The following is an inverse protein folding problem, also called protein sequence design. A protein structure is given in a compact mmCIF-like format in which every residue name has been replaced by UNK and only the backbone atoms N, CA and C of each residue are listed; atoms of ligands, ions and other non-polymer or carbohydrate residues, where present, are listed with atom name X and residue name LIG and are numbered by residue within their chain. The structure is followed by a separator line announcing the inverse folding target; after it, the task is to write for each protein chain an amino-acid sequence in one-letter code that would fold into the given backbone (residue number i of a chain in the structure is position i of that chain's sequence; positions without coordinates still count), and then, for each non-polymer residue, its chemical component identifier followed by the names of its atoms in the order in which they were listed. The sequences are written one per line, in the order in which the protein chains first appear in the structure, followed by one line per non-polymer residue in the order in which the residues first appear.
data_IF_417906563597
#
_entry.id   IF_417906563597
#
_cell.length_a   1.000
_cell.length_b   1.000
_cell.length_c   1.000
_cell.angle_alpha   90.00
_cell.angle_beta   90.00
_cell.angle_gamma   90.00
#
_symmetry.space_group_name_H-M   'P 1'
#
loop_
_entity.id
_entity.type
_entity.pdbx_description
1 polymer ?
#
# COMPACT_ATOMS: atom_id res chain seq x y z
N UNK A 1 15.06 33.82 -38.29
CA UNK A 1 13.79 33.74 -38.49
C UNK A 1 13.82 32.33 -38.35
N UNK A 2 12.61 32.58 -37.41
CA UNK A 2 11.74 31.00 -37.36
C UNK A 2 11.14 30.79 -38.15
N UNK A 3 11.34 29.54 -38.77
CA UNK A 3 10.15 28.54 -39.98
C UNK A 3 9.00 28.27 -38.92
N UNK A 4 7.82 28.93 -38.55
CA UNK A 4 7.02 28.49 -38.09
C UNK A 4 5.58 28.53 -39.36
N UNK A 5 4.96 28.05 -39.44
CA UNK A 5 3.77 27.84 -40.11
C UNK A 5 2.28 27.67 -39.03
N UNK A 6 1.68 28.73 -38.40
CA UNK A 6 0.43 27.96 -38.03
C UNK A 6 -0.05 26.87 -38.18
N UNK A 7 -0.18 26.28 -39.60
CA UNK A 7 -1.06 25.71 -40.27
C UNK A 7 -0.59 24.15 -39.76
N UNK A 8 1.13 24.23 -39.99
CA UNK A 8 1.57 23.09 -39.47
C UNK A 8 1.31 22.60 -38.00
N UNK A 9 1.12 23.58 -37.34
CA UNK A 9 0.84 23.24 -35.65
C UNK A 9 -0.48 23.34 -35.24
N UNK A 10 -1.29 23.33 -36.42
CA UNK A 10 -3.23 23.02 -35.72
C UNK A 10 -2.89 21.33 -35.03
N UNK A 11 -3.49 21.46 -33.49
CA UNK A 11 -3.77 20.50 -32.78
C UNK A 11 -4.60 19.09 -33.93
N UNK A 12 -3.84 18.57 -34.56
CA UNK A 12 -4.14 16.90 -34.78
C UNK A 12 -5.22 16.35 -33.72
N UNK A 13 -6.52 15.71 -34.56
CA UNK A 13 -7.25 14.93 -33.74
C UNK A 13 -6.19 13.39 -33.05
N UNK A 14 -6.01 13.54 -31.94
CA UNK A 14 -5.69 12.18 -31.41
C UNK A 14 -5.37 11.19 -32.31
N UNK A 15 -4.76 10.36 -32.35
CA UNK A 15 -4.88 8.95 -33.20
C UNK A 15 -4.98 7.94 -32.86
N UNK A 16 -5.14 6.40 -32.82
CA UNK A 16 -4.88 5.64 -32.25
C UNK A 16 -3.47 5.02 -31.89
N UNK A 17 -2.37 5.54 -32.71
CA UNK A 17 -1.22 5.55 -32.06
C UNK A 17 -0.93 6.13 -30.46
N UNK A 18 -1.59 6.86 -29.98
CA UNK A 18 -1.38 7.12 -28.92
C UNK A 18 -2.11 6.24 -27.48
N UNK A 19 -3.06 5.29 -28.09
CA UNK A 19 -3.37 4.31 -27.20
C UNK A 19 -2.20 2.76 -26.56
N UNK A 20 -1.35 2.68 -27.24
CA UNK A 20 0.18 2.10 -26.46
C UNK A 20 0.51 2.95 -25.53
N UNK A 21 0.84 4.22 -25.77
CA UNK A 21 1.49 5.06 -24.84
C UNK A 21 0.71 5.15 -23.54
N UNK A 22 -1.47 5.39 -24.19
CA UNK A 22 -1.98 6.11 -22.83
C UNK A 22 -2.17 4.77 -22.17
N UNK A 23 -2.40 3.60 -22.21
CA UNK A 23 -2.36 1.82 -21.77
C UNK A 23 -0.87 2.21 -21.06
N UNK A 24 0.65 2.41 -21.61
CA UNK A 24 1.58 2.26 -20.80
C UNK A 24 1.49 3.35 -19.46
N UNK A 25 0.89 4.35 -19.79
CA UNK A 25 0.74 5.58 -18.34
C UNK A 25 -0.53 5.34 -17.95
N UNK A 26 -1.59 4.58 -18.12
CA UNK A 26 -2.70 4.28 -16.99
C UNK A 26 -3.44 5.06 -17.53
N UNK A 27 -3.57 6.00 -18.61
CA UNK A 27 -4.67 7.21 -18.99
C UNK A 27 -5.93 6.13 -19.56
N UNK A 28 -6.31 5.50 -18.69
CA UNK A 28 -7.43 5.05 -19.68
C UNK A 28 -9.11 5.93 -19.62
N UNK A 29 -9.19 6.61 -18.42
CA UNK A 29 -9.94 7.59 -18.94
C UNK A 29 -9.79 8.87 -20.13
N UNK A 30 -8.07 8.89 -20.25
CA UNK A 30 -8.00 9.53 -21.93
C UNK A 30 -8.26 8.62 -23.01
N UNK A 31 -8.34 7.29 -22.95
CA UNK A 31 -8.56 6.21 -23.91
C UNK A 31 -10.34 6.38 -24.41
N UNK A 32 -10.86 6.60 -23.11
CA UNK A 32 -12.28 6.51 -23.42
C UNK A 32 -12.48 7.66 -24.07
N UNK A 33 -12.29 8.89 -23.29
CA UNK A 33 -12.43 10.59 -24.01
C UNK A 33 -11.97 10.64 -24.99
N UNK A 34 -10.99 10.36 -25.74
CA UNK A 34 -10.76 10.28 -27.23
C UNK A 34 -11.23 9.02 -28.05
N UNK A 35 -11.59 8.21 -27.78
CA UNK A 35 -12.38 7.12 -28.35
C UNK A 35 -11.44 6.42 -29.13
N UNK A 36 -10.13 6.63 -28.23
CA UNK A 36 -8.96 5.72 -29.09
C UNK A 36 -9.01 3.74 -29.37
N UNK A 37 -8.91 3.53 -30.52
CA UNK A 37 -8.62 1.89 -30.72
C UNK A 37 -7.85 1.48 -30.75
N UNK A 38 -7.17 -0.30 -30.25
CA UNK A 38 -6.16 -0.76 -30.19
C UNK A 38 -5.60 -0.33 -31.71
N UNK A 39 -4.41 -0.15 -32.04
CA UNK A 39 -3.88 -0.03 -33.83
C UNK A 39 -3.61 -1.49 -34.03
N UNK A 40 -3.93 -1.77 -35.26
CA UNK A 40 -4.63 -2.94 -35.94
C UNK A 40 -3.05 -3.93 -36.11
N UNK A 41 -2.30 -3.06 -35.59
CA UNK A 41 -0.80 -4.05 -36.04
C UNK A 41 -0.18 -4.32 -34.43
N UNK A 42 -0.74 -3.88 -32.82
CA UNK A 42 -0.36 -4.43 -31.98
C UNK A 42 -0.89 -6.27 -32.33
N UNK A 43 0.11 -6.97 -32.41
CA UNK A 43 -0.55 -8.78 -32.27
C UNK A 43 -1.72 -8.90 -31.74
N UNK A 44 -2.84 -9.37 -32.18
CA UNK A 44 -3.99 -9.56 -30.91
C UNK A 44 -3.70 -10.41 -30.08
N UNK A 45 -4.48 -9.70 -28.97
CA UNK A 45 -3.80 -9.76 -27.66
C UNK A 45 -3.84 -11.29 -27.62
N UNK A 46 -2.96 -11.73 -27.05
CA UNK A 46 -2.92 -13.35 -26.70
C UNK A 46 -4.42 -13.47 -26.25
N UNK A 47 -4.95 -14.58 -26.80
CA UNK A 47 -6.26 -14.96 -26.59
C UNK A 47 -6.61 -14.53 -25.05
N UNK A 48 -7.29 -14.22 -24.86
CA UNK A 48 -8.22 -13.21 -23.81
C UNK A 48 -7.76 -14.51 -22.56
N UNK A 49 -6.95 -14.10 -21.54
CA UNK A 49 -6.97 -14.83 -19.87
C UNK A 49 -8.64 -15.74 -19.71
N UNK A 50 -8.23 -17.05 -19.63
CA UNK A 50 -9.41 -17.60 -19.50
C UNK A 50 -10.01 -17.91 -17.97
N UNK A 51 -10.27 -16.74 -16.75
CA UNK A 51 -10.23 -16.72 -15.64
C UNK A 51 -11.53 -17.76 -15.66
N UNK A 52 -12.22 -18.48 -15.63
CA UNK A 52 -13.33 -19.81 -15.85
C UNK A 52 -12.83 -20.55 -14.93
N UNK A 53 -13.69 -21.06 -13.61
CA UNK A 53 -13.01 -22.06 -12.71
C UNK A 53 -14.42 -22.79 -12.19
N UNK A 54 -13.96 -23.72 -12.55
CA UNK A 54 -15.51 -24.90 -12.14
C UNK A 54 -15.17 -24.67 -10.27
N UNK A 55 -16.25 -23.86 -9.48
CA UNK A 55 -16.43 -23.44 -7.99
C UNK A 55 -16.87 -24.45 -7.52
N UNK A 56 -16.61 -24.94 -6.20
CA UNK A 56 -16.98 -25.80 -5.30
C UNK A 56 -17.29 -25.71 -4.13
N UNK A 57 -18.80 -25.59 -3.68
CA UNK A 57 -18.40 -24.71 -2.17
C UNK A 57 -17.99 -25.90 -0.79
N UNK A 58 -17.24 -25.78 -0.22
CA UNK A 58 -16.95 -26.59 0.35
C UNK A 58 -17.58 -26.67 1.89
N UNK A 59 -18.80 -26.99 1.93
CA UNK A 59 -19.50 -26.99 3.36
C UNK A 59 -19.17 -28.06 4.35
N UNK A 60 -18.87 -28.84 4.39
CA UNK A 60 -18.83 -29.70 5.43
C UNK A 60 -16.98 -30.81 5.93
N UNK A 61 -17.33 -30.79 7.13
CA UNK A 61 -16.02 -31.60 7.62
C UNK A 61 -15.47 -32.61 6.48
N UNK A 62 -15.96 -33.86 5.93
CA UNK A 62 -15.62 -34.45 5.26
C UNK A 62 -15.28 -34.08 3.66
N UNK A 63 -15.77 -32.84 3.22
CA UNK A 63 -15.09 -32.60 2.05
C UNK A 63 -13.85 -31.60 2.42
N UNK A 64 -14.01 -30.99 3.56
CA UNK A 64 -12.81 -30.38 3.78
C UNK A 64 -11.55 -31.31 3.75
N UNK A 65 -11.68 -32.11 4.63
CA UNK A 65 -10.71 -33.16 4.16
C UNK A 65 -10.16 -34.27 2.99
N UNK A 66 -11.26 -34.02 2.23
CA UNK A 66 -10.99 -34.64 0.84
C UNK A 66 -10.13 -33.52 0.47
N UNK A 67 -10.62 -32.20 0.35
CA UNK A 67 -9.82 -31.00 -0.34
C UNK A 67 -8.69 -31.05 0.23
N UNK A 68 -8.19 -30.93 1.55
CA UNK A 68 -6.75 -30.55 2.12
C UNK A 68 -6.18 -31.69 1.46
N UNK A 69 -6.23 -33.25 1.66
CA UNK A 69 -5.43 -33.74 0.96
C UNK A 69 -5.23 -34.25 -0.90
N UNK A 70 -6.00 -33.33 -1.46
CA UNK A 70 -5.48 -32.89 -3.06
C UNK A 70 -4.85 -31.30 -2.85
N UNK A 71 -4.56 -30.64 -1.71
CA UNK A 71 -4.19 -29.67 -1.85
C UNK A 71 -2.48 -29.52 -1.05
N UNK A 72 -2.82 -30.98 -0.20
CA UNK A 72 -1.14 -31.04 -0.11
C UNK A 72 -0.49 -32.12 -1.05
N UNK A 73 -0.70 -32.55 -1.79
CA UNK A 73 -0.16 -33.33 -3.07
C UNK A 73 0.05 -32.69 -4.50
N UNK A 74 -1.05 -31.45 -4.08
CA UNK A 74 -0.86 -30.62 -5.33
C UNK A 74 0.72 -29.85 -5.69
N UNK A 75 1.58 -29.68 -6.55
CA UNK A 75 2.69 -29.21 -6.54
C UNK A 75 2.56 -27.94 -5.73
N UNK A 76 1.24 -26.83 -6.46
CA UNK A 76 1.24 -25.36 -5.26
C UNK A 76 -0.68 -25.75 -5.45
N UNK A 77 -0.88 -24.41 -5.04
CA UNK A 77 -2.59 -23.94 -4.68
C UNK A 77 -2.00 -22.66 -5.03
N UNK A 78 -3.61 -21.98 -5.32
CA UNK A 78 -3.52 -19.95 -5.34
C UNK A 78 -4.39 -20.06 -4.67
N UNK A 79 -4.09 -19.37 -3.25
CA UNK A 79 -5.28 -18.68 -2.17
C UNK A 79 -5.48 -17.44 -2.22
N UNK A 80 -6.68 -16.76 -2.38
CA UNK A 80 -7.14 -15.76 -1.47
C UNK A 80 -7.76 -15.91 -0.51
N UNK A 81 -7.47 -15.56 0.54
CA UNK A 81 -8.41 -15.19 1.57
C UNK A 81 -9.03 -13.59 1.80
N UNK A 82 -10.33 -13.42 2.46
CA UNK A 82 -10.85 -11.98 2.75
C UNK A 82 -10.04 -11.61 4.14
N UNK A 83 -10.19 -9.95 4.29
CA UNK A 83 -9.44 -9.52 5.58
C UNK A 83 -9.75 -9.80 6.27
N UNK A 84 -11.08 -10.20 6.93
CA UNK A 84 -11.17 -10.19 8.42
C UNK A 84 -11.43 -12.85 8.42
N UNK A 85 -11.06 -13.09 7.02
CA UNK A 85 -10.91 -14.94 7.14
C UNK A 85 -12.15 -15.10 7.36
N UNK A 86 -13.46 -14.61 6.69
CA UNK A 86 -14.20 -15.26 6.84
C UNK A 86 -14.74 -15.75 5.49
N UNK A 87 -14.04 -15.80 4.17
CA UNK A 87 -13.65 -15.81 3.36
C UNK A 87 -12.76 -16.47 2.89
N UNK A 88 -12.33 -17.98 2.62
CA UNK A 88 -11.01 -18.12 1.59
C UNK A 88 -11.50 -19.38 0.29
N UNK A 89 -10.49 -18.84 -0.57
CA UNK A 89 -10.87 -19.22 -1.88
C UNK A 89 -9.50 -19.69 -2.42
N UNK A 90 -9.51 -21.13 -3.08
CA UNK A 90 -8.32 -22.42 -3.32
C UNK A 90 -8.37 -22.81 -4.44
N UNK A 91 -7.75 -22.16 -5.32
CA UNK A 91 -7.99 -22.58 -7.17
C UNK A 91 -6.67 -23.25 -7.14
N UNK A 92 -6.83 -25.19 -7.49
CA UNK A 92 -5.59 -25.94 -7.76
C UNK A 92 -6.28 -26.66 -8.96
N UNK A 93 -5.12 -27.70 -9.52
CA UNK A 93 -5.46 -28.22 -11.35
C UNK A 93 -5.35 -29.74 -10.56
N UNK A 94 -6.71 -30.05 -10.46
CA UNK A 94 -6.81 -31.48 -10.11
C UNK A 94 -6.40 -32.83 -11.04
N UNK A 95 -5.50 -33.37 -10.88
CA UNK A 95 -5.06 -34.53 -12.40
C UNK A 95 -4.42 -33.92 -13.55
N UNK A 96 -4.97 -34.28 -14.14
CA UNK A 96 -3.90 -33.94 -15.68
C UNK A 96 -4.35 -32.74 -16.58
N UNK A 97 -6.02 -32.10 -16.37
CA UNK A 97 -6.27 -30.91 -16.98
C UNK A 97 -7.20 -29.63 -16.56
N UNK A 98 -7.88 -30.41 -14.85
CA UNK A 98 -8.90 -29.36 -14.57
C UNK A 98 -8.53 -28.30 -13.47
N UNK A 99 -8.79 -27.03 -13.64
CA UNK A 99 -8.60 -25.71 -12.57
C UNK A 99 -10.03 -26.21 -11.66
N UNK A 100 -10.11 -26.33 -10.79
CA UNK A 100 -10.77 -26.18 -9.99
C UNK A 100 -10.74 -25.08 -8.64
N UNK A 101 -11.72 -24.71 -8.02
CA UNK A 101 -11.58 -23.69 -7.22
C UNK A 101 -12.59 -24.16 -6.02
N UNK A 102 -12.45 -24.68 -5.05
CA UNK A 102 -12.66 -24.80 -3.09
C UNK A 102 -13.02 -23.87 -2.78
N UNK A 103 -14.01 -23.33 -2.72
CA UNK A 103 -14.70 -22.23 -1.53
C UNK A 103 -15.24 -22.46 -0.16
N UNK A 104 -14.81 -21.58 0.84
CA UNK A 104 -14.90 -21.73 1.95
C UNK A 104 -15.38 -20.89 2.40
N UNK A 105 -16.39 -20.99 3.42
CA UNK A 105 -17.13 -19.35 3.54
C UNK A 105 -17.42 -19.90 5.15
N UNK A 106 -17.09 -18.99 6.35
CA UNK A 106 -17.40 -19.10 7.55
C UNK A 106 -19.20 -19.52 7.60
N UNK A 107 -19.80 -18.55 6.92
CA UNK A 107 -21.47 -18.64 7.14
C UNK A 107 -21.79 -19.66 6.74
N UNK A 108 -20.92 -20.49 6.21
CA UNK A 108 -21.78 -21.74 5.53
C UNK A 108 -20.78 -23.12 6.25
N UNK A 109 -19.81 -23.14 6.40
CA UNK A 109 -19.31 -24.15 6.68
C UNK A 109 -19.92 -24.87 8.62
N UNK A 110 -19.94 -26.18 8.09
CA UNK A 110 -20.63 -26.84 9.08
C UNK A 110 -19.94 -27.49 10.44
N UNK A 111 -18.11 -27.09 10.49
CA UNK A 111 -17.08 -27.76 11.06
C UNK A 111 -16.32 -26.31 11.90
N UNK A 112 -15.59 -26.74 12.66
CA UNK A 112 -14.82 -26.12 13.15
C UNK A 112 -13.97 -25.03 12.41
N UNK A 113 -14.25 -23.95 12.12
CA UNK A 113 -13.42 -22.83 11.21
C UNK A 113 -12.24 -22.15 11.27
N UNK A 114 -11.72 -22.34 12.32
CA UNK A 114 -10.28 -22.21 12.92
C UNK A 114 -9.48 -23.58 12.77
N UNK A 115 -9.94 -24.64 13.10
CA UNK A 115 -9.08 -25.94 12.76
C UNK A 115 -8.75 -26.37 11.24
N UNK A 116 -10.06 -25.64 10.35
CA UNK A 116 -10.11 -25.76 8.96
C UNK A 116 -8.96 -25.03 8.65
N UNK A 117 -8.90 -23.35 8.97
CA UNK A 117 -8.11 -22.18 8.95
C UNK A 117 -6.63 -22.74 9.10
N UNK A 118 -6.48 -23.31 10.33
CA UNK A 118 -5.33 -24.29 10.90
C UNK A 118 -4.76 -25.21 9.49
N UNK A 119 -5.73 -25.88 9.28
CA UNK A 119 -5.33 -26.91 7.99
C UNK A 119 -4.69 -26.11 6.81
N UNK A 120 -5.08 -24.93 6.32
CA UNK A 120 -5.35 -24.55 4.60
C UNK A 120 -4.13 -23.47 4.98
N UNK A 121 -3.58 -23.08 6.23
CA UNK A 121 -2.36 -22.33 6.06
C UNK A 121 -1.38 -23.20 7.27
N UNK A 122 -1.60 -24.33 6.48
CA UNK A 122 -0.33 -25.13 7.32
C UNK A 122 0.67 -25.26 6.66
N UNK A 123 1.58 -25.51 6.96
CA UNK A 123 3.56 -25.42 6.12
C UNK A 123 3.55 -27.05 4.74
N UNK A 124 2.75 -27.74 4.88
CA UNK A 124 2.35 -29.01 4.30
C UNK A 124 1.27 -28.59 2.78
N UNK A 125 1.12 -27.71 2.84
CA UNK A 125 0.43 -27.38 2.01
C UNK A 125 1.32 -25.71 0.56
N UNK A 126 1.70 -25.84 0.08
CA UNK A 126 2.67 -24.87 -0.83
C UNK A 126 1.13 -23.55 -1.35
N UNK A 127 1.34 -22.63 -1.02
CA UNK A 127 0.93 -21.11 -1.35
C UNK A 127 1.26 -20.25 -2.33
N UNK A 128 0.56 -19.80 -3.40
CA UNK A 128 0.41 -19.09 -4.20
C UNK A 128 -0.37 -17.66 -3.89
N UNK A 129 -0.33 -16.36 -3.16
CA UNK A 129 -0.84 -16.05 -3.00
C UNK A 129 -0.67 -14.22 -3.35
N UNK A 130 -1.57 -13.55 -2.84
CA UNK A 130 -1.11 -11.97 -3.19
C UNK A 130 -0.67 -10.98 -1.94
N UNK A 131 -0.14 -10.28 -1.77
CA UNK A 131 -0.19 -9.49 -0.44
C UNK A 131 0.32 -10.27 0.81
N UNK A 132 1.33 -11.60 0.51
CA UNK A 132 1.56 -12.62 1.53
C UNK A 132 1.82 -12.22 2.78
N UNK A 133 2.85 -10.81 3.07
CA UNK A 133 3.06 -10.59 4.47
C UNK A 133 1.77 -9.44 5.01
N UNK A 134 0.61 -9.11 4.67
CA UNK A 134 -0.40 -8.75 5.04
C UNK A 134 -1.22 -9.54 5.64
N UNK A 135 -1.68 -10.61 4.57
CA UNK A 135 -2.58 -11.70 5.02
C UNK A 135 -1.50 -12.83 6.46
N UNK A 136 0.02 -12.76 6.10
CA UNK A 136 0.65 -13.36 7.42
C UNK A 136 0.38 -12.56 8.85
N UNK A 137 0.43 -11.07 8.84
CA UNK A 137 0.08 -10.41 9.84
C UNK A 137 -1.38 -11.24 10.10
N UNK A 138 -2.59 -10.95 9.46
CA UNK A 138 -4.11 -11.00 9.71
C UNK A 138 -3.77 -12.91 10.47
N UNK A 139 -3.36 -13.49 9.78
CA UNK A 139 -3.16 -15.01 10.42
C UNK A 139 -2.44 -15.19 11.64
N UNK A 140 -1.32 -14.05 11.61
CA UNK A 140 -0.71 -14.33 13.37
C UNK A 140 -1.90 -13.59 14.35
N UNK A 141 -2.28 -12.38 14.19
CA UNK A 141 -3.11 -12.04 14.63
C UNK A 141 -4.86 -12.41 15.26
N UNK A 142 -4.37 -13.94 14.56
CA UNK A 142 -5.52 -14.70 14.77
C UNK A 142 -4.98 -16.11 15.54
N UNK A 143 -3.49 -16.07 15.93
CA UNK A 143 -2.81 -17.21 15.76
C UNK A 143 -3.18 -18.35 14.97
N UNK A 144 -2.92 -18.47 14.13
CA UNK A 144 -2.65 -19.11 13.04
C UNK A 144 -1.04 -19.08 12.12
N UNK A 145 -1.18 -20.84 11.61
CA UNK A 145 0.21 -20.65 10.90
C UNK A 145 0.42 -19.72 10.04
N UNK A 146 1.81 -19.58 9.34
CA UNK A 146 2.02 -18.32 8.59
C UNK A 146 2.72 -18.71 7.23
N UNK A 147 2.99 -20.31 7.50
CA UNK A 147 3.85 -20.55 6.84
C UNK A 147 3.87 -21.50 5.42
N UNK A 148 4.18 -22.07 4.55
CA UNK A 148 4.10 -22.40 3.28
C UNK A 148 3.53 -21.79 2.06
N UNK A 149 3.78 -20.50 1.82
CA UNK A 149 3.84 -19.27 0.98
C UNK A 149 5.13 -19.46 0.39
N UNK A 150 4.60 -19.85 -1.21
CA UNK A 150 6.01 -20.25 -2.02
C UNK A 150 6.02 -18.75 -2.89
N UNK A 151 4.74 -17.99 -3.22
CA UNK A 151 5.11 -16.89 -3.78
C UNK A 151 4.05 -16.01 -3.56
N UNK A 152 4.34 -14.33 -3.93
CA UNK A 152 3.56 -13.66 -3.74
C UNK A 152 3.73 -12.45 -4.82
N UNK A 153 2.11 -12.55 -5.70
CA UNK A 153 2.40 -11.39 -6.81
C UNK A 153 2.65 -10.35 -7.41
N UNK A 154 2.44 -9.54 -6.15
CA UNK A 154 2.52 -8.40 -5.74
C UNK A 154 4.14 -7.80 -5.67
N UNK A 155 4.82 -8.49 -4.38
CA UNK A 155 6.23 -8.71 -4.73
C UNK A 155 7.35 -8.69 -5.89
N UNK A 156 6.43 -10.10 -6.38
CA UNK A 156 7.32 -10.15 -7.94
C UNK A 156 6.98 -9.04 -8.77
N UNK A 157 6.07 -8.51 -8.97
CA UNK A 157 5.12 -7.38 -9.68
C UNK A 157 6.34 -6.20 -9.33
N UNK A 158 6.69 -6.00 -8.26
CA UNK A 158 7.32 -4.54 -7.91
C UNK A 158 8.78 -5.34 -8.41
N UNK A 159 9.43 -6.40 -8.06
CA UNK A 159 10.85 -6.47 -8.42
C UNK A 159 10.89 -6.64 -10.26
N UNK A 160 9.70 -6.60 -11.02
CA UNK A 160 9.41 -6.46 -12.03
C UNK A 160 9.24 -5.16 -12.51
N UNK A 161 9.08 -4.65 -12.20
CA UNK A 161 8.87 -3.14 -12.52
C UNK A 161 8.54 -2.16 -11.20
N UNK A 162 9.70 -1.57 -10.52
CA UNK A 162 9.35 -0.95 -9.54
C UNK A 162 9.15 0.29 -9.52
N UNK A 163 8.60 0.78 -10.72
CA UNK A 163 8.22 2.24 -11.23
C UNK A 163 6.87 1.93 -11.28
N UNK A 164 6.13 1.14 -11.34
CA UNK A 164 4.45 0.69 -11.73
C UNK A 164 3.57 1.63 -10.71
N UNK A 165 4.42 1.68 -9.69
CA UNK A 165 3.79 2.03 -8.30
C UNK A 165 2.65 1.69 -7.94
N UNK A 166 1.91 0.62 -8.57
CA UNK A 166 0.81 -0.20 -7.93
C UNK A 166 0.60 -1.76 -8.36
N UNK A 167 0.77 -2.40 -7.58
CA UNK A 167 0.90 -3.47 -7.50
C UNK A 167 -0.44 -4.34 -6.97
N UNK A 168 -1.66 -3.71 -7.18
CA UNK A 168 -2.40 -5.14 -6.57
C UNK A 168 -3.12 -5.75 -7.57
N UNK A 169 -3.64 -6.33 -7.58
CA UNK A 169 -4.11 -7.90 -8.56
C UNK A 169 -4.66 -7.05 -10.06
N UNK A 170 -5.80 -6.33 -9.87
CA UNK A 170 -6.27 -5.15 -10.89
C UNK A 170 -5.55 -4.87 -11.78
N UNK A 171 -4.56 -3.80 -10.96
CA UNK A 171 -3.24 -3.07 -11.85
C UNK A 171 -2.45 -3.79 -12.63
N UNK A 172 -1.97 -5.25 -11.96
CA UNK A 172 -1.13 -6.26 -12.71
C UNK A 172 -1.80 -6.64 -13.44
N UNK A 173 -3.04 -7.33 -13.68
CA UNK A 173 -3.54 -8.16 -14.37
C UNK A 173 -3.53 -7.18 -16.09
N UNK A 174 -4.18 -5.65 -15.30
CA UNK A 174 -4.60 -4.90 -16.56
C UNK A 174 -2.85 -4.29 -17.16
N UNK A 175 -1.88 -4.10 -16.81
CA UNK A 175 -0.78 -4.13 -16.96
C UNK A 175 -0.12 -5.46 -17.89
N UNK A 176 -0.51 -6.57 -17.36
CA UNK A 176 0.30 -7.44 -18.08
C UNK A 176 -0.70 -8.16 -18.89
N UNK A 177 -1.49 -8.39 -19.01
CA UNK A 177 -3.27 -9.00 -20.05
C UNK A 177 -3.83 -8.17 -20.72
N UNK A 178 -3.75 -7.29 -20.59
CA UNK A 178 -4.25 -6.11 -21.22
C UNK A 178 -5.58 -5.57 -21.07
N UNK A 179 -6.61 -6.96 -19.91
CA UNK A 179 -7.67 -6.90 -19.68
C UNK A 179 -8.38 -6.24 -17.61
N UNK A 180 -9.23 -5.95 -17.84
CA UNK A 180 -10.12 -5.21 -16.79
C UNK A 180 -10.74 -6.19 -15.64
N UNK A 181 -10.21 -6.29 -14.41
CA UNK A 181 -11.15 -7.33 -13.53
C UNK A 181 -12.27 -6.41 -13.01
N UNK A 182 -12.90 -6.54 -12.72
CA UNK A 182 -14.28 -6.15 -11.60
C UNK A 182 -13.25 -4.67 -10.68
N UNK A 183 -13.98 -4.07 -9.83
CA UNK A 183 -14.07 -3.17 -8.84
C UNK A 183 -13.66 -4.34 -7.45
N UNK A 184 -12.72 -3.61 -7.32
CA UNK A 184 -12.03 -4.26 -5.39
C UNK A 184 -13.09 -4.00 -4.32
N UNK A 185 -13.75 -2.98 -4.41
CA UNK A 185 -14.87 -3.16 -3.48
C UNK A 185 -15.69 -4.88 -3.18
N UNK A 186 -15.47 -5.50 -3.95
CA UNK A 186 -16.26 -6.58 -4.11
C UNK A 186 -15.65 -7.86 -3.37
N UNK A 187 -14.21 -7.47 -3.04
CA UNK A 187 -13.41 -8.14 -2.17
C UNK A 187 -13.33 -7.52 -0.44
N UNK A 188 -14.54 -6.50 -0.54
CA UNK A 188 -14.87 -5.76 1.08
C UNK A 188 -15.31 -7.50 1.73
N UNK A 189 -15.10 -7.55 2.68
CA UNK A 189 -15.62 -8.36 3.71
C UNK A 189 -17.47 -7.76 4.14
N UNK A 190 -17.74 -6.81 4.21
CA UNK A 190 -19.10 -6.03 4.06
C UNK A 190 -20.08 -6.25 2.75
N UNK A 191 -19.50 -7.02 1.51
CA UNK A 191 -20.24 -7.52 0.48
C UNK A 191 -20.63 -8.62 0.55
N UNK A 192 -19.61 -9.55 1.65
CA UNK A 192 -20.18 -11.43 1.69
C UNK A 192 -21.35 -11.15 3.08
N UNK A 193 -21.99 -9.90 3.23
CA UNK A 193 -23.08 -9.15 4.57
C UNK A 193 -24.12 -10.85 4.22
N UNK A 194 -25.00 -11.06 4.66
CA UNK A 194 -25.64 -12.16 4.87
C UNK A 194 -27.12 -11.58 4.30
N UNK A 195 -26.90 -10.26 4.43
CA UNK A 195 -28.46 -9.19 4.35
C UNK A 195 -28.57 -9.27 3.23
N UNK A 196 -27.54 -9.38 1.82
CA UNK A 196 -27.51 -8.85 0.42
C UNK A 196 -27.11 -9.95 -0.70
N UNK A 197 -27.25 -9.83 -1.68
CA UNK A 197 -26.98 -10.85 -2.70
C UNK A 197 -25.47 -11.01 -2.97
N UNK A 198 -24.87 -11.71 -2.37
CA UNK A 198 -23.54 -12.28 -2.66
C UNK A 198 -23.01 -12.92 -3.48
N UNK A 199 -23.77 -13.17 -4.73
CA UNK A 199 -23.12 -13.55 -5.87
C UNK A 199 -22.69 -12.99 -6.88
N UNK A 200 -22.43 -11.62 -7.13
CA UNK A 200 -21.26 -10.43 -7.53
C UNK A 200 -20.00 -10.84 -7.00
N UNK A 201 -19.99 -10.59 -5.70
CA UNK A 201 -18.81 -10.82 -4.72
C UNK A 201 -18.07 -11.88 -5.05
N UNK A 202 -19.11 -13.26 -4.98
CA UNK A 202 -17.65 -14.57 -4.75
C UNK A 202 -17.83 -14.41 -5.99
N UNK A 203 -18.33 -14.57 -7.30
CA UNK A 203 -17.93 -14.59 -8.80
C UNK A 203 -16.47 -13.75 -8.45
N UNK A 204 -16.25 -12.40 -8.06
CA UNK A 204 -15.44 -11.51 -8.29
C UNK A 204 -14.34 -11.94 -7.31
N UNK A 205 -14.55 -12.36 -6.49
CA UNK A 205 -13.55 -13.47 -5.76
C UNK A 205 -12.36 -14.53 -6.35
N UNK A 206 -13.28 -15.49 -6.78
CA UNK A 206 -13.41 -16.30 -7.88
C UNK A 206 -12.20 -15.57 -8.62
N UNK A 207 -12.55 -14.95 -9.54
CA UNK A 207 -12.04 -14.20 -10.24
C UNK A 207 -10.75 -13.51 -10.19
N UNK A 208 -10.64 -13.16 -8.91
CA UNK A 208 -9.47 -12.51 -8.49
C UNK A 208 -8.65 -13.78 -7.98
N UNK A 209 -8.64 -14.47 -7.79
CA UNK A 209 -7.96 -15.93 -7.64
C UNK A 209 -7.59 -16.36 -8.59
N UNK A 210 -8.12 -16.98 -9.58
CA UNK A 210 -7.67 -17.05 -11.01
C UNK A 210 -6.64 -16.11 -11.42
N UNK A 211 -7.10 -15.07 -11.07
CA UNK A 211 -6.14 -14.08 -11.75
C UNK A 211 -4.69 -14.08 -11.55
N UNK A 212 -4.64 -14.03 -10.03
CA UNK A 212 -3.36 -14.39 -9.37
C UNK A 212 -2.48 -15.86 -9.59
N UNK A 213 -3.12 -16.57 -10.02
CA UNK A 213 -2.43 -18.05 -10.57
C UNK A 213 -2.32 -17.48 -12.24
N UNK A 214 -2.97 -16.66 -12.90
CA UNK A 214 -2.26 -16.41 -14.09
C UNK A 214 -1.25 -15.44 -14.30
N UNK A 215 -1.19 -14.43 -12.80
CA UNK A 215 0.11 -13.89 -12.35
C UNK A 215 0.94 -14.79 -12.62
N UNK A 216 1.20 -15.56 -11.36
CA UNK A 216 2.15 -16.75 -10.68
C UNK A 216 2.83 -17.18 -12.34
N UNK A 217 2.04 -17.73 -13.09
CA UNK A 217 2.35 -18.61 -14.05
C UNK A 217 3.25 -17.79 -15.00
N UNK A 218 3.14 -16.18 -15.15
CA UNK A 218 3.62 -15.02 -15.82
C UNK A 218 4.77 -14.95 -15.11
N UNK A 219 4.33 -14.48 -13.93
CA UNK A 219 5.82 -13.60 -13.34
C UNK A 219 7.17 -14.70 -12.86
N UNK A 220 6.70 -16.08 -12.49
CA UNK A 220 8.56 -16.56 -11.61
C UNK A 220 8.90 -17.45 -12.98
N UNK A 221 8.39 -17.48 -14.59
CA UNK A 221 9.52 -17.76 -15.91
C UNK A 221 10.35 -16.10 -16.00
N UNK A 222 9.63 -15.16 -15.81
CA UNK A 222 10.13 -13.96 -16.10
C UNK A 222 11.15 -13.25 -15.15
N UNK A 223 10.80 -13.72 -14.12
CA UNK A 223 11.79 -13.64 -12.64
C UNK A 223 13.61 -14.52 -12.65
N UNK A 224 13.42 -15.49 -13.12
CA UNK A 224 14.57 -16.38 -14.42
C UNK A 224 14.77 -15.59 -14.69
N UNK A 225 14.05 -15.58 -15.97
CA UNK A 225 14.64 -14.83 -17.28
C UNK A 225 15.34 -13.31 -16.67
N UNK A 226 15.10 -12.60 -15.86
CA UNK A 226 16.08 -11.35 -15.69
C UNK A 226 17.13 -11.56 -14.50
N UNK A 227 17.15 -12.78 -14.16
CA UNK A 227 18.15 -12.91 -12.73
C UNK A 227 17.75 -13.02 -11.73
N UNK A 228 16.64 -12.57 -11.18
CA UNK A 228 15.93 -12.07 -10.21
C UNK A 228 15.46 -13.08 -9.29
N UNK A 229 15.37 -14.55 -9.23
CA UNK A 229 14.98 -15.51 -8.60
C UNK A 229 15.60 -15.43 -7.24
N UNK A 230 17.19 -14.95 -7.05
CA UNK A 230 17.98 -15.22 -5.86
C UNK A 230 17.53 -14.23 -4.87
N UNK A 231 17.17 -12.95 -5.14
CA UNK A 231 16.68 -11.58 -4.68
C UNK A 231 15.16 -12.02 -4.28
N UNK A 232 14.55 -12.46 -5.21
CA UNK A 232 13.21 -13.11 -4.84
C UNK A 232 12.98 -14.17 -3.70
N UNK A 233 13.63 -15.28 -4.11
CA UNK A 233 13.31 -16.15 -2.98
C UNK A 233 13.81 -16.32 -1.47
N UNK A 234 15.16 -15.96 -1.60
CA UNK A 234 16.55 -16.20 -0.65
C UNK A 234 16.27 -14.54 0.20
N UNK A 235 15.51 -13.40 -0.22
CA UNK A 235 15.71 -12.11 0.33
C UNK A 235 14.04 -11.78 0.53
N UNK A 236 13.45 -11.68 -0.97
CA UNK A 236 11.88 -11.03 -0.46
C UNK A 236 10.89 -11.75 -0.40
N UNK A 237 10.60 -12.79 -0.70
CA UNK A 237 9.38 -13.26 0.00
C UNK A 237 9.76 -13.88 1.68
N UNK A 238 11.21 -14.57 1.93
CA UNK A 238 11.40 -14.94 3.15
C UNK A 238 11.32 -13.29 3.99
N UNK A 239 11.37 -11.96 3.90
CA UNK A 239 11.11 -10.95 4.52
C UNK A 239 10.03 -10.64 4.87
N UNK A 240 8.91 -10.84 4.22
CA UNK A 240 7.76 -11.02 4.75
C UNK A 240 7.01 -11.50 5.70
N UNK A 241 7.40 -12.95 6.16
CA UNK A 241 7.26 -13.52 6.99
C UNK A 241 7.99 -12.47 8.93
N UNK A 242 9.16 -12.00 7.93
CA UNK A 242 9.81 -11.35 9.32
C UNK A 242 9.04 -10.15 9.20
N UNK A 243 8.61 -9.23 8.75
CA UNK A 243 8.38 -7.92 8.37
C UNK A 243 6.68 -8.26 9.39
N UNK A 244 6.00 -9.25 8.50
CA UNK A 244 4.47 -9.65 9.35
C UNK A 244 4.83 -9.80 11.01
N UNK A 245 5.90 -10.48 11.27
CA UNK A 245 6.43 -10.78 12.96
C UNK A 245 6.64 -9.91 13.38
N UNK A 246 7.16 -9.12 12.88
CA UNK A 246 7.74 -7.24 13.59
C UNK A 246 6.49 -6.50 13.88
N UNK A 247 5.48 -6.67 12.62
CA UNK A 247 4.37 -5.57 12.90
C UNK A 247 3.69 -6.47 14.16
N UNK A 248 3.08 -7.37 13.96
CA UNK A 248 2.39 -8.19 14.65
C UNK A 248 2.76 -7.84 16.44
N UNK A 249 4.19 -8.01 16.64
CA UNK A 249 5.25 -7.73 17.78
C UNK A 249 4.93 -6.59 18.30
N UNK A 250 5.12 -5.21 17.32
CA UNK A 250 5.42 -4.33 17.56
C UNK A 250 6.09 -3.91 18.63
N UNK A 251 6.46 -2.31 18.76
CA UNK A 251 7.66 -1.90 19.53
C UNK A 251 6.95 -1.41 20.64
N UNK A 252 7.69 -1.72 22.23
CA UNK A 252 7.10 -1.30 23.51
C UNK A 252 7.63 0.06 23.87
N UNK A 253 6.99 0.77 23.93
CA UNK A 253 6.96 2.00 24.20
C UNK A 253 6.56 2.57 25.97
N UNK A 254 7.67 3.56 26.42
CA UNK A 254 7.24 3.81 27.76
C UNK A 254 6.10 4.92 27.72
N UNK A 255 4.69 5.00 28.02
CA UNK A 255 3.78 6.11 27.67
C UNK A 255 4.00 7.12 28.64
N UNK A 256 4.52 6.85 30.07
CA UNK A 256 4.88 7.71 31.11
C UNK A 256 6.15 8.71 30.79
N UNK A 257 7.59 7.78 30.16
CA UNK A 257 8.17 8.59 30.11
C UNK A 257 7.92 9.68 28.68
N UNK A 258 6.92 9.28 27.69
CA UNK A 258 6.48 10.04 26.55
C UNK A 258 6.11 11.24 27.02
N UNK A 259 4.90 10.53 28.01
CA UNK A 259 3.99 12.39 28.38
C UNK A 259 5.16 12.49 29.60
N UNK A 260 5.81 12.56 30.04
CA UNK A 260 6.91 13.69 30.67
C UNK A 260 7.35 14.09 29.95
N UNK A 261 8.18 13.60 28.54
CA UNK A 261 8.95 14.41 27.57
C UNK A 261 7.85 14.98 26.84
N UNK A 262 6.60 15.32 26.94
CA UNK A 262 5.72 15.97 26.21
C UNK A 262 5.32 17.13 26.86
N UNK A 263 5.49 17.00 28.12
CA UNK A 263 5.13 18.20 29.07
C UNK A 263 6.21 19.22 29.80
N UNK A 264 7.39 18.71 29.45
CA UNK A 264 8.48 19.43 29.33
C UNK A 264 9.19 20.07 28.06
N UNK A 265 8.58 19.23 26.79
CA UNK A 265 7.99 20.24 25.68
C UNK A 265 7.04 21.29 25.42
N UNK A 266 6.10 21.43 26.34
CA UNK A 266 4.75 22.64 26.56
C UNK A 266 5.38 23.26 27.25
N UNK A 267 6.25 23.41 28.69
CA UNK A 267 7.45 24.47 28.89
C UNK A 267 7.95 25.19 28.27
N UNK A 268 8.79 24.50 27.51
CA UNK A 268 9.66 25.19 26.94
C UNK A 268 8.90 25.95 25.73
N UNK A 269 7.82 25.15 25.21
CA UNK A 269 6.88 25.94 23.97
C UNK A 269 6.53 26.76 24.44
N UNK A 270 6.01 26.93 25.82
CA UNK A 270 5.33 28.46 26.43
C UNK A 270 6.57 29.18 26.72
N UNK A 271 7.23 29.11 26.98
CA UNK A 271 8.43 30.07 27.19
C UNK A 271 8.97 30.58 26.25
N UNK A 272 8.93 30.11 25.21
CA UNK A 272 9.44 30.55 23.88
C UNK A 272 8.45 31.31 23.29
N UNK A 273 7.06 30.99 23.37
CA UNK A 273 5.75 31.85 22.34
C UNK A 273 6.04 32.97 23.27
N UNK A 274 6.01 32.74 24.54
CA UNK A 274 5.99 34.54 25.39
C UNK A 274 6.65 35.28 24.75
N UNK A 275 8.11 34.67 24.91
CA UNK A 275 9.59 35.22 24.86
C UNK A 275 9.59 36.06 22.99
N UNK A 276 8.49 35.42 22.28
CA UNK A 276 8.59 35.56 20.42
C UNK A 276 7.25 36.90 20.25
N UNK A 277 6.35 36.58 21.68
CA UNK A 277 5.24 37.53 21.68
C UNK A 277 6.01 39.12 22.24
N UNK A 278 6.81 38.96 23.55
CA UNK A 278 7.41 40.48 24.06
C UNK A 278 8.23 41.01 22.85
N UNK A 279 9.29 39.71 21.60
CA UNK A 279 9.97 40.80 20.85
C UNK A 279 8.73 41.55 19.73
N UNK A 280 7.65 40.57 19.42
CA UNK A 280 6.89 40.64 18.18
C UNK A 280 6.19 41.91 18.67
N UNK A 281 6.09 42.46 19.80
CA UNK A 281 4.97 43.51 20.59
C UNK A 281 3.50 43.49 20.33
N UNK A 282 3.60 42.03 20.73
CA UNK A 282 1.96 41.18 20.67
C UNK A 282 2.02 39.41 20.66
N UNK A 283 0.84 39.13 20.52
CA UNK A 283 0.63 37.60 20.51
C UNK A 283 0.25 37.85 18.83
N UNK A 284 0.22 36.66 18.23
CA UNK A 284 0.04 35.99 16.93
C UNK A 284 0.97 34.78 16.43
N UNK A 285 -0.30 34.14 15.86
CA UNK A 285 0.11 32.87 15.14
C UNK A 285 1.29 32.57 14.80
N UNK A 286 2.07 31.88 15.53
CA UNK A 286 3.60 31.50 15.02
C UNK A 286 4.16 30.56 13.79
N UNK A 287 2.85 29.63 13.85
CA UNK A 287 2.30 28.73 13.12
C UNK A 287 2.48 29.03 11.91
N UNK A 288 1.43 29.80 12.14
CA UNK A 288 0.48 30.75 10.37
C UNK A 288 2.25 31.36 9.67
N UNK A 289 2.45 30.89 8.68
CA UNK A 289 3.34 31.43 7.28
C UNK A 289 3.15 33.28 7.20
N UNK A 290 1.86 33.68 7.39
CA UNK A 290 1.40 34.49 7.07
C UNK A 290 1.62 35.77 8.04
N UNK A 291 0.75 35.52 9.10
CA UNK A 291 1.15 36.20 10.55
C UNK A 291 2.26 35.98 10.42
N UNK A 292 3.19 34.83 10.45
CA UNK A 292 5.06 35.44 11.13
C UNK A 292 5.46 36.13 10.01
N UNK A 293 5.23 36.26 8.71
CA UNK A 293 5.91 36.84 7.39
C UNK A 293 5.33 38.64 7.72
N UNK A 294 3.85 38.88 7.87
CA UNK A 294 3.62 40.04 8.34
C UNK A 294 4.40 40.95 9.55
N UNK A 295 4.33 39.97 10.92
CA UNK A 295 5.29 40.46 12.12
C UNK A 295 6.94 40.69 11.39
N UNK A 296 7.26 39.87 10.83
CA UNK A 296 8.76 39.38 10.54
C UNK A 296 9.38 41.26 9.81
N UNK A 297 8.94 40.77 8.60
CA UNK A 297 8.90 41.87 7.30
C UNK A 297 8.17 42.97 6.94
N UNK A 298 6.71 43.06 7.73
CA UNK A 298 5.72 44.51 8.10
C UNK A 298 5.80 45.15 9.14
N UNK A 299 6.73 44.39 10.61
CA UNK A 299 6.07 45.32 11.66
C UNK A 299 7.76 45.51 12.20
N UNK A 300 8.56 44.14 11.97
CA UNK A 300 10.02 44.23 12.22
C UNK A 300 10.82 44.43 11.11
N UNK A 301 10.28 45.39 10.11
CA UNK A 301 11.20 45.47 8.96
C UNK A 301 12.38 44.84 8.48
N UNK A 302 12.44 43.28 8.79
CA UNK A 302 13.29 42.86 8.39
C UNK A 302 13.77 42.64 6.51
N UNK A 303 14.65 42.55 6.24
CA UNK A 303 14.81 42.10 4.74
C UNK A 303 14.40 41.02 4.41
N UNK A 304 13.80 41.61 3.20
CA UNK A 304 12.85 40.31 2.60
C UNK A 304 13.76 39.86 1.68
N UNK A 305 14.31 38.79 1.31
CA UNK A 305 14.82 38.10 0.25
C UNK A 305 13.82 37.12 -0.47
N UNK A 306 12.56 36.52 -0.39
CA UNK A 306 11.83 35.30 -1.39
C UNK A 306 10.27 35.86 -1.01
N UNK A 307 10.11 36.38 -1.87
CA UNK A 307 8.72 36.39 -1.90
C UNK A 307 7.39 35.00 -2.68
N UNK A 308 6.82 34.70 -2.23
CA UNK A 308 6.04 33.15 -3.00
C UNK A 308 4.46 33.88 -3.43
N UNK A 309 3.86 33.42 -4.27
CA UNK A 309 2.36 33.72 -4.42
C UNK A 309 1.49 33.79 -3.31
N UNK A 310 1.85 33.39 -2.15
CA UNK A 310 1.37 33.72 -0.97
C UNK A 310 1.53 35.13 0.22
N UNK A 311 3.04 35.48 -0.12
CA UNK A 311 3.45 36.58 0.46
C UNK A 311 5.10 36.24 0.89
N UNK A 312 5.74 36.27 1.84
CA UNK A 312 7.13 36.13 2.51
C UNK A 312 7.51 34.95 2.89
N UNK A 313 8.32 34.35 2.18
CA UNK A 313 8.81 32.96 2.31
C UNK A 313 9.21 33.39 4.12
N UNK A 314 9.08 32.23 4.67
CA UNK A 314 9.32 31.75 6.56
C UNK A 314 9.79 30.56 6.17
N UNK A 315 10.51 29.83 5.23
CA UNK A 315 11.07 28.79 5.36
C UNK A 315 12.78 28.75 6.38
N UNK A 316 12.81 27.54 6.57
CA UNK A 316 14.07 27.26 7.86
C UNK A 316 15.15 28.10 6.74
N UNK A 317 15.82 28.17 5.55
CA UNK A 317 16.80 28.25 4.86
C UNK A 317 16.73 29.98 5.15
N UNK A 318 15.78 30.72 5.03
CA UNK A 318 15.11 31.99 4.64
C UNK A 318 15.28 32.73 6.58
N UNK A 319 14.68 31.98 6.70
CA UNK A 319 15.23 32.30 8.94
C UNK A 319 16.70 32.14 9.21
N UNK A 320 17.34 30.84 8.85
CA UNK A 320 18.84 31.18 9.11
C UNK A 320 19.42 32.11 8.60
N UNK A 321 19.35 32.76 7.27
CA UNK A 321 19.85 34.21 7.26
C UNK A 321 18.97 35.34 8.01
N UNK A 322 18.40 35.44 8.82
CA UNK A 322 17.74 36.44 9.78
C UNK A 322 18.51 36.56 10.85
N UNK A 323 18.96 35.37 11.02
CA UNK A 323 19.28 35.43 12.62
C UNK A 323 20.05 36.37 13.08
N UNK A 324 21.39 37.14 12.23
CA UNK A 324 21.85 38.29 12.35
C UNK A 324 21.15 39.49 12.69
N UNK A 325 20.05 39.17 11.58
CA UNK A 325 19.34 40.50 12.34
C UNK A 325 18.04 41.07 13.10
N UNK A 326 17.81 39.90 14.02
CA UNK A 326 16.77 40.32 14.84
C UNK A 326 16.96 38.81 16.20
N UNK A 327 17.17 38.81 17.09
CA UNK A 327 16.97 37.74 18.17
C UNK A 327 15.54 36.86 17.99
N UNK A 328 14.98 37.74 18.11
CA UNK A 328 13.19 36.35 17.19
C UNK A 328 13.26 35.59 16.28
N UNK A 329 14.32 35.46 15.74
CA UNK A 329 14.27 34.70 14.62
C UNK A 329 15.21 33.19 15.12
N UNK A 330 15.72 33.22 16.10
CA UNK A 330 16.51 31.67 16.57
C UNK A 330 15.68 31.50 17.59
N UNK A 331 14.24 31.74 18.44
CA UNK A 331 13.53 31.54 19.15
C UNK A 331 12.50 31.46 18.49
N UNK A 332 11.93 31.79 17.19
CA UNK A 332 11.39 31.14 16.23
C UNK A 332 11.70 29.75 15.90
N UNK A 333 12.70 30.10 15.39
CA UNK A 333 13.33 28.32 14.48
C UNK A 333 13.61 27.33 16.02
N UNK A 334 13.94 27.60 16.93
CA UNK A 334 14.04 27.28 18.25
C UNK A 334 12.39 26.58 18.36
N UNK A 335 11.50 27.18 18.42
CA UNK A 335 9.93 27.32 18.35
C UNK A 335 9.70 26.22 17.76
N UNK A 336 9.67 26.24 16.41
CA UNK A 336 9.10 25.40 15.16
C UNK A 336 9.90 23.83 15.54
N UNK A 337 11.50 23.96 15.99
CA UNK A 337 11.68 22.51 16.53
C UNK A 337 10.92 21.63 17.31
N UNK A 338 10.97 22.57 18.72
CA UNK A 338 10.27 21.72 19.59
C UNK A 338 8.61 21.60 19.39
N UNK A 339 7.97 22.46 18.73
CA UNK A 339 6.51 21.99 18.07
C UNK A 339 6.20 20.95 17.66
N UNK A 340 7.52 21.00 16.32
CA UNK A 340 7.66 19.89 15.10
C UNK A 340 8.04 18.18 16.18
N UNK A 341 8.63 18.06 16.96
CA UNK A 341 8.71 17.21 17.87
C UNK A 341 7.90 16.57 18.96
N UNK A 342 7.00 17.81 19.29
CA UNK A 342 6.14 17.55 20.21
C UNK A 342 4.50 17.02 19.77
N UNK A 343 4.36 17.88 18.32
CA UNK A 343 3.40 17.11 17.32
C UNK A 343 3.70 15.93 16.86
N UNK A 344 4.85 15.94 16.19
CA UNK A 344 4.89 14.24 15.06
C UNK A 344 4.88 13.42 16.03
N UNK A 345 6.10 14.01 17.60
CA UNK A 345 6.91 12.64 18.28
C UNK A 345 5.72 12.57 19.41
N UNK A 346 5.39 13.32 20.04
CA UNK A 346 4.51 13.11 21.34
C UNK A 346 3.02 12.78 20.94
N UNK A 347 2.47 14.19 20.81
CA UNK A 347 0.94 13.66 20.15
C UNK A 347 0.71 12.46 19.13
N UNK A 348 1.20 12.92 17.80
CA UNK A 348 1.53 11.77 16.66
C UNK A 348 1.63 9.80 17.45
N UNK A 349 2.49 9.59 18.12
CA UNK A 349 2.29 8.56 18.66
C UNK A 349 1.70 7.97 20.00
N UNK A 350 1.17 8.87 20.86
CA UNK A 350 0.64 8.73 21.81
C UNK A 350 -0.86 7.88 21.19
N UNK A 351 -1.39 8.58 20.59
CA UNK A 351 -2.83 7.56 19.85
C UNK A 351 -2.34 6.73 19.04
N UNK A 352 -0.91 5.80 19.00
CA UNK A 352 -1.37 5.06 18.25
C UNK A 352 -0.45 3.68 19.16
N UNK A 353 -0.59 4.29 20.49
CA UNK A 353 -0.13 3.41 22.02
C UNK A 353 -1.15 2.57 21.75
N UNK A 354 -0.82 0.98 21.82
CA UNK A 354 -2.24 0.12 21.55
C UNK A 354 -2.23 -0.23 23.74
N UNK A 355 -2.87 -0.95 24.28
CA UNK A 355 -3.65 -0.97 25.45
C UNK A 355 -2.35 -2.13 25.90
N UNK A 356 -1.33 -3.07 25.19
CA UNK A 356 -0.13 -3.58 25.52
C UNK A 356 0.64 -2.63 25.72
N UNK A 357 0.53 -1.15 25.38
CA UNK A 357 1.74 -0.41 25.58
C UNK A 357 2.79 -0.71 24.21
N UNK A 358 2.35 -1.14 23.50
CA UNK A 358 3.32 -1.37 22.14
C UNK A 358 2.21 -0.52 20.90
N UNK A 359 3.45 0.12 20.16
CA UNK A 359 3.40 0.74 18.78
C UNK A 359 3.22 -0.49 17.88
N UNK A 360 2.44 -0.31 16.95
CA UNK A 360 2.31 -1.19 15.44
C UNK A 360 2.38 -0.67 14.45
N UNK A 361 3.79 -0.47 13.60
CA UNK A 361 3.64 0.26 12.44
C UNK A 361 3.58 -0.97 11.13
N UNK A 362 3.46 -0.29 9.73
CA UNK A 362 3.30 -1.11 8.89
C UNK A 362 4.45 -0.71 7.88
N UNK A 363 5.02 -1.82 7.83
CA UNK A 363 6.02 -2.17 7.03
C UNK A 363 5.91 -2.12 5.05
N UNK A 364 6.51 -1.56 4.43
CA UNK A 364 5.72 -1.71 2.64
C UNK A 364 6.89 -2.03 2.43
N UNK A 365 7.20 -3.26 1.45
CA UNK A 365 8.36 -3.65 0.60
C UNK A 365 8.16 -2.68 -0.65
N UNK A 366 7.09 -2.28 -1.40
CA UNK A 366 6.93 -2.09 -2.45
C UNK A 366 6.60 -0.97 -2.88
N UNK A 367 6.49 0.14 -1.51
CA UNK A 367 6.13 1.67 -2.02
C UNK A 367 7.42 2.43 -2.34
N UNK A 368 8.77 2.24 -2.19
CA UNK A 368 9.80 2.85 -2.77
C UNK A 368 10.18 2.23 -4.50
N UNK A 369 11.59 2.83 -5.11
CA UNK A 369 11.74 2.39 -6.69
C UNK A 369 13.23 1.76 -5.70
N UNK A 370 13.61 2.38 -4.82
CA UNK A 370 15.13 1.79 -4.54
C UNK A 370 14.96 0.84 -3.46
N UNK A 371 14.19 -0.10 -3.50
CA UNK A 371 14.27 -1.38 -2.77
C UNK A 371 14.61 -1.25 -0.85
N UNK A 372 14.19 0.06 -0.67
CA UNK A 372 14.10 0.38 0.48
C UNK A 372 12.80 0.03 1.57
N UNK A 373 12.92 -0.25 2.89
CA UNK A 373 11.07 -0.46 3.01
C UNK A 373 11.02 1.03 3.28
N UNK A 374 9.58 0.70 3.57
CA UNK A 374 8.78 2.39 3.98
C UNK A 374 7.90 1.75 5.25
N UNK A 375 7.78 3.15 6.31
CA UNK A 375 7.60 2.72 7.57
C UNK A 375 6.26 3.80 7.48
N UNK A 376 4.94 3.27 7.82
CA UNK A 376 3.79 4.18 7.93
C UNK A 376 2.64 3.86 8.94
N UNK A 377 1.83 4.69 9.62
CA UNK A 377 0.36 4.80 10.53
C UNK A 377 1.43 3.76 11.75
N UNK A 378 2.46 4.34 12.80
CA UNK A 378 3.11 5.68 12.40
C UNK A 378 4.05 5.23 11.46
N UNK A 379 4.75 6.46 10.88
CA UNK A 379 6.43 6.18 10.32
C UNK A 379 7.27 6.50 11.38
N UNK A 380 7.78 5.07 11.56
CA UNK A 380 9.01 4.74 12.73
C UNK A 380 10.29 5.17 12.44
N UNK A 381 10.75 5.46 10.95
CA UNK A 381 11.99 5.72 10.26
C UNK A 381 12.22 7.13 10.50
N UNK A 382 11.51 8.14 11.06
CA UNK A 382 11.65 9.00 11.28
C UNK A 382 11.57 9.60 12.79
N UNK A 383 11.85 8.60 13.46
CA UNK A 383 12.07 8.96 14.84
C UNK A 383 13.10 9.48 15.42
#
# INVERSE_FOLDING_TARGET
PLEFSPQDNLRKAPSDALYPLFMKLEFTKLIDKYGLKPPADIPAAEEPVDLTVTAEAVTTVEKAKEYLSLFRKAEHVTLLALPDLSGVIVDFVAGESTAVSAEFYFSRYEGDWNALLRALFSDDIKKVSHNVKDLQRTLLENGLPIEGFIFDTALAGYLLDATAGKYDIASLFAAYFHQTLAEPKHLDPDAFSMLGDTAEAETAFHVYTSAVDALYETFAPELEKRELHELYYEVELPLCAVLARMEHAGMRVDANALAAFGSEMEVQLKTLEQHIYEEAGGPFNINSPKQLGDVLFGKLELPAKKKTKSGYSTNAEVLEELIPYHPIISKILEYRKYKKLSSTYVEGLKDTIGPDSRIRSVFRQTDTRTGRISSAEPNMQNI
#
